data_IF_133409855696
#
_entry.id   IF_133409855696
#
_cell.length_a   1.000
_cell.length_b   1.000
_cell.length_c   1.000
_cell.angle_alpha   90.00
_cell.angle_beta   90.00
_cell.angle_gamma   90.00
#
_symmetry.space_group_name_H-M   'P 1'
#
loop_
_entity.id
_entity.type
_entity.pdbx_description
1 polymer ?
#
# COMPACT_ATOMS: atom_id res chain seq x y z
N UNK A 1 -4.00 7.02 -25.89
CA UNK A 1 -4.14 7.82 -24.41
C UNK A 1 -3.54 7.04 -23.59
N UNK A 2 -2.49 6.32 -22.80
CA UNK A 2 -2.04 5.49 -21.99
C UNK A 2 -2.87 6.00 -20.81
N UNK A 3 -4.51 5.33 -20.03
CA UNK A 3 -4.16 5.19 -18.36
C UNK A 3 -3.35 5.12 -17.66
N UNK A 4 -2.53 6.13 -17.59
CA UNK A 4 -1.61 6.30 -16.10
C UNK A 4 -2.55 6.31 -15.07
N UNK A 5 -2.60 4.97 -14.14
CA UNK A 5 -3.54 5.25 -13.23
C UNK A 5 -2.63 5.16 -12.12
N UNK A 6 -3.09 5.42 -10.88
CA UNK A 6 -2.24 6.10 -9.34
C UNK A 6 -3.13 5.21 -8.05
N UNK A 7 -2.11 4.58 -7.55
CA UNK A 7 -2.68 4.64 -6.02
C UNK A 7 -1.88 5.17 -4.80
N UNK A 8 -2.59 5.43 -4.09
CA UNK A 8 -1.41 6.07 -2.71
C UNK A 8 -2.73 5.42 -1.31
N UNK A 9 -1.46 4.30 -0.75
CA UNK A 9 -1.63 3.28 0.07
C UNK A 9 -1.08 4.35 1.37
N UNK A 10 -1.94 4.41 2.40
CA UNK A 10 -1.60 5.34 3.65
C UNK A 10 -1.55 4.22 4.98
N UNK A 11 -0.94 3.76 5.43
CA UNK A 11 -0.82 3.26 6.54
C UNK A 11 -0.42 4.02 8.09
N UNK A 12 -2.07 4.05 8.67
CA UNK A 12 -1.97 4.62 9.94
C UNK A 12 -2.93 3.96 11.15
N UNK A 13 -2.46 4.02 12.41
CA UNK A 13 -3.44 3.66 13.69
C UNK A 13 -3.81 1.77 13.61
N UNK A 14 -3.05 1.29 13.02
CA UNK A 14 -2.58 0.00 12.74
C UNK A 14 -2.61 -0.43 14.21
N UNK A 15 -3.47 -1.75 14.57
CA UNK A 15 -3.48 -2.05 16.12
C UNK A 15 -2.00 -2.84 16.40
N UNK A 16 -0.97 -2.36 17.23
CA UNK A 16 0.23 -3.51 17.45
C UNK A 16 1.32 -2.65 16.23
N UNK A 17 1.12 -1.99 15.03
CA UNK A 17 2.28 -1.08 14.54
C UNK A 17 2.23 0.40 15.33
N UNK A 18 3.34 1.11 15.27
CA UNK A 18 3.48 2.38 15.12
C UNK A 18 2.58 3.15 14.55
N UNK A 19 1.60 4.13 15.27
CA UNK A 19 0.84 5.16 14.74
C UNK A 19 1.10 5.52 13.27
N UNK A 20 1.90 5.13 12.44
CA UNK A 20 2.39 5.55 11.13
C UNK A 20 2.80 4.43 10.15
N UNK A 21 2.49 3.36 10.70
CA UNK A 21 2.31 2.12 10.00
C UNK A 21 3.86 1.77 9.68
N UNK A 22 5.21 2.11 10.37
CA UNK A 22 6.60 2.17 9.67
C UNK A 22 6.75 0.52 10.26
N UNK A 23 7.22 0.22 9.05
CA UNK A 23 7.93 -1.18 8.36
C UNK A 23 6.90 -1.52 7.98
N UNK A 24 5.79 -1.50 7.61
CA UNK A 24 4.56 -2.32 6.85
C UNK A 24 4.93 -2.72 5.58
N UNK A 25 4.68 -3.50 5.22
CA UNK A 25 5.11 -4.12 3.29
C UNK A 25 3.95 -3.61 2.93
N UNK A 26 4.03 -2.98 1.55
CA UNK A 26 2.58 -2.83 1.05
C UNK A 26 2.75 -3.65 -0.42
N UNK A 27 1.72 -4.27 -1.02
CA UNK A 27 2.03 -4.94 -2.43
C UNK A 27 0.53 -4.82 -2.62
N UNK A 28 0.94 -4.57 -3.76
CA UNK A 28 -0.86 -4.41 -4.73
C UNK A 28 -0.40 -5.13 -5.69
N UNK A 29 -1.68 -5.99 -6.36
CA UNK A 29 -1.95 -6.83 -6.99
C UNK A 29 -2.65 -6.80 -7.87
N UNK A 30 -3.23 -7.28 -8.98
CA UNK A 30 -4.10 -7.37 -9.84
C UNK A 30 -5.67 -8.25 -9.25
N UNK A 31 -6.91 -6.89 -9.30
CA UNK A 31 -8.12 -7.65 -9.14
C UNK A 31 -8.21 -8.90 -9.17
N UNK A 32 -8.18 -9.75 -7.87
CA UNK A 32 -8.37 -11.24 -7.60
C UNK A 32 -7.34 -11.87 -8.00
N UNK A 33 -6.21 -11.44 -8.08
CA UNK A 33 -5.08 -12.47 -7.82
C UNK A 33 -3.66 -12.32 -6.49
N UNK A 34 -4.78 -11.66 -5.61
CA UNK A 34 -4.35 -11.28 -4.29
C UNK A 34 -3.06 -12.64 -3.80
N UNK A 35 -2.05 -12.34 -3.53
CA UNK A 35 -0.97 -13.53 -3.33
C UNK A 35 -0.10 -14.49 -3.97
N UNK A 36 -1.19 -14.06 -5.49
CA UNK A 36 -0.40 -14.88 -6.70
C UNK A 36 0.98 -13.87 -6.91
N UNK A 37 2.10 -14.31 -7.40
CA UNK A 37 3.32 -13.23 -7.75
C UNK A 37 3.63 -13.30 -8.77
N UNK A 38 2.59 -13.92 -9.88
CA UNK A 38 2.25 -13.09 -11.90
C UNK A 38 1.25 -12.15 -11.49
N UNK A 39 0.57 -12.01 -10.40
CA UNK A 39 -0.38 -11.15 -10.27
C UNK A 39 0.28 -9.39 -9.65
N UNK A 40 1.27 -9.59 -8.93
CA UNK A 40 2.12 -8.68 -8.18
C UNK A 40 2.26 -7.18 -9.19
N UNK A 41 2.11 -5.99 -8.89
CA UNK A 41 1.94 -5.11 -9.56
C UNK A 41 3.39 -4.40 -9.09
N UNK A 42 3.30 -4.08 -7.96
CA UNK A 42 4.19 -3.63 -6.96
C UNK A 42 4.40 -3.83 -5.65
N UNK A 43 5.68 -4.08 -4.54
CA UNK A 43 6.11 -3.62 -3.62
C UNK A 43 7.00 -2.78 -3.02
N UNK A 44 6.44 -1.85 -1.99
CA UNK A 44 7.06 -1.14 -1.53
C UNK A 44 6.96 -1.18 0.46
N UNK A 45 7.84 -0.84 0.83
CA UNK A 45 8.09 -0.48 2.09
C UNK A 45 7.64 0.87 2.75
N UNK A 46 6.59 0.75 3.57
CA UNK A 46 6.23 2.12 4.55
C UNK A 46 7.61 2.53 5.39
N UNK A 47 8.44 3.48 4.61
CA UNK A 47 9.31 4.08 5.30
C UNK A 47 9.20 5.85 4.91
N UNK A 48 9.49 6.04 6.80
CA UNK A 48 9.48 7.64 6.55
C UNK A 48 11.39 8.31 6.51
N UNK A 49 11.64 8.42 5.33
CA UNK A 49 13.00 8.88 5.10
C UNK A 49 13.12 10.07 5.81
N UNK A 50 13.88 10.39 7.02
CA UNK A 50 14.28 10.96 7.70
C UNK A 50 14.72 12.06 7.42
N UNK A 51 14.08 13.23 7.32
CA UNK A 51 14.75 14.54 6.87
C UNK A 51 14.26 15.40 8.64
N UNK A 52 15.48 15.63 8.66
CA UNK A 52 14.61 16.21 10.39
C UNK A 52 13.79 17.12 10.49
N UNK A 53 12.70 17.35 11.17
CA UNK A 53 11.35 17.60 11.35
C UNK A 53 10.62 17.78 10.39
N UNK A 54 9.90 16.73 9.72
CA UNK A 54 9.16 16.32 8.92
C UNK A 54 8.09 15.69 9.51
N UNK A 55 7.04 15.88 10.55
CA UNK A 55 5.99 15.20 10.71
C UNK A 55 5.22 14.51 9.62
N UNK A 56 5.89 14.17 8.67
CA UNK A 56 5.07 13.46 7.07
C UNK A 56 4.52 12.22 7.34
N UNK A 57 3.12 11.96 7.02
CA UNK A 57 2.06 10.85 7.10
C UNK A 57 3.12 9.99 6.39
N UNK A 58 3.35 8.47 6.42
CA UNK A 58 3.75 7.62 5.76
C UNK A 58 2.83 6.93 4.36
N UNK A 59 2.93 7.65 3.40
CA UNK A 59 2.16 7.29 2.17
C UNK A 59 3.13 6.85 0.90
N UNK A 60 2.44 5.60 0.74
CA UNK A 60 3.22 4.86 -0.63
C UNK A 60 2.71 4.98 -1.67
N UNK A 61 2.93 5.69 -2.80
CA UNK A 61 2.98 5.93 -4.18
C UNK A 61 2.71 4.56 -5.13
N UNK A 62 2.04 4.18 -6.08
CA UNK A 62 2.10 3.21 -6.97
C UNK A 62 1.48 3.59 -8.24
N UNK A 63 2.08 3.38 -9.53
CA UNK A 63 1.80 3.13 -10.60
C UNK A 63 1.29 2.28 -11.00
N UNK A 64 -0.35 1.88 -11.29
CA UNK A 64 -1.01 0.66 -11.71
C UNK A 64 -1.05 0.44 -13.39
N UNK A 65 -0.82 1.71 -14.65
CA UNK A 65 -0.76 1.67 -15.82
C UNK A 65 -2.27 1.75 -15.80
N UNK A 66 -2.43 0.60 -16.75
CA UNK A 66 -3.82 0.51 -17.17
C UNK A 66 -4.85 -0.37 -16.43
N UNK A 67 -4.79 -0.86 -14.90
CA UNK A 67 -5.29 -1.46 -14.20
C UNK A 67 -6.18 -0.24 -13.69
N UNK A 68 -7.52 -0.49 -13.78
CA UNK A 68 -8.60 0.19 -13.20
C UNK A 68 -9.11 0.19 -11.60
N UNK A 69 -8.71 -1.58 -11.30
CA UNK A 69 -8.88 -1.71 -9.86
C UNK A 69 -7.71 -2.69 -9.61
N UNK A 70 -7.57 -3.05 -8.27
CA UNK A 70 -6.53 -3.68 -8.09
C UNK A 70 -6.87 -3.87 -6.29
N UNK A 71 -5.86 -4.99 -5.94
CA UNK A 71 -6.08 -6.15 -4.72
C UNK A 71 -5.01 -5.27 -3.39
N UNK A 72 -4.83 -4.83 -2.29
CA UNK A 72 -3.90 -4.29 -1.42
C UNK A 72 -3.46 -5.35 -0.38
N UNK A 73 -2.48 -6.13 -0.30
CA UNK A 73 -2.00 -6.25 0.90
C UNK A 73 -0.50 -5.72 1.79
N UNK A 74 -0.95 -5.59 2.83
CA UNK A 74 -0.42 -4.71 3.85
C UNK A 74 0.20 -5.73 4.86
N UNK A 75 1.70 -5.81 4.59
CA UNK A 75 2.56 -7.01 6.06
C UNK A 75 2.63 -6.53 7.00
N UNK A 76 2.20 -6.67 8.29
CA UNK A 76 2.29 -5.61 9.43
C UNK A 76 4.15 -6.21 9.77
N UNK A 77 4.55 -5.55 10.38
CA UNK A 77 6.34 -5.56 11.09
C UNK A 77 5.72 -6.97 12.12
N UNK A 78 7.07 -7.52 12.44
CA UNK A 78 6.91 -8.49 13.64
C UNK A 78 5.87 -9.51 13.91
N UNK A 79 5.80 -10.06 12.16
CA UNK A 79 4.68 -11.17 12.45
C UNK A 79 3.24 -11.39 12.76
N UNK A 80 3.02 -9.47 13.01
CA UNK A 80 1.99 -8.91 13.62
C UNK A 80 0.45 -9.33 12.70
N UNK A 81 0.38 -10.08 11.50
CA UNK A 81 -0.08 -10.56 10.54
C UNK A 81 -0.73 -9.86 9.19
N UNK A 82 -1.14 -9.54 7.91
CA UNK A 82 -1.53 -8.94 7.21
C UNK A 82 -3.28 -8.61 7.28
N UNK A 83 -3.37 -7.33 6.99
CA UNK A 83 -4.68 -6.84 5.98
C UNK A 83 -4.17 -6.41 5.04
N UNK A 84 -6.02 -6.97 4.00
CA UNK A 84 -6.30 -7.13 3.22
C UNK A 84 -7.16 -6.64 2.66
N UNK A 85 -7.29 -5.72 1.16
CA UNK A 85 -8.41 -4.55 0.71
C UNK A 85 -8.01 -5.45 -1.03
N UNK A 86 -9.46 -5.88 -1.28
CA UNK A 86 -9.76 -6.40 -2.49
C UNK A 86 -10.45 -5.17 -3.79
N UNK A 87 -10.77 -5.08 -4.69
CA UNK A 87 -11.45 -4.52 -5.51
C UNK A 87 -11.35 -3.09 -5.15
N UNK A 88 -10.29 -2.44 -5.23
CA UNK A 88 -9.59 -0.90 -4.59
C UNK A 88 -9.83 -0.49 -6.29
N UNK A 89 -10.34 0.24 -6.61
CA UNK A 89 -10.53 1.78 -7.61
C UNK A 89 -8.88 2.07 -7.63
N UNK A 90 -8.71 2.71 -8.92
CA UNK A 90 -7.61 3.14 -8.85
C UNK A 90 -8.00 4.61 -8.72
N UNK A 91 -6.61 5.73 -8.52
CA UNK A 91 -6.69 7.03 -8.89
C UNK A 91 -7.19 7.57 -7.42
N UNK A 92 -6.42 6.45 -5.77
CA UNK A 92 -7.52 7.37 -4.96
C UNK A 92 -6.07 7.21 -3.98
N UNK A 93 -6.35 8.07 -2.50
CA UNK A 93 -5.32 7.20 -1.29
C UNK A 93 -6.41 6.50 -0.55
N UNK A 94 -5.75 5.54 0.12
CA UNK A 94 -6.45 4.11 0.58
C UNK A 94 -5.89 4.28 1.92
N UNK A 95 -6.43 4.44 3.01
CA UNK A 95 -6.15 4.65 4.38
C UNK A 95 -6.65 2.92 4.66
N UNK A 96 -5.26 2.85 5.57
CA UNK A 96 -5.52 1.45 5.84
C UNK A 96 -5.13 1.77 7.99
N UNK A 97 -6.22 1.34 8.21
CA UNK A 97 -6.11 1.39 9.90
C UNK A 97 -6.74 0.26 10.78
#
# INVERSE_FOLDING_TARGET
>A
MNPNNWLKVRVQNVKGVNRMGLGSKVRIYKEGQLGEAEGLIGSNEVCVSNGYASGQTAVVHFGLGENSTVDVEVILPHNKGKIVRKGINANQLVTIN
#
